data_IF_526982114140
#
_entry.id   IF_526982114140
#
_cell.length_a   1.000
_cell.length_b   1.000
_cell.length_c   1.000
_cell.angle_alpha   90.00
_cell.angle_beta   90.00
_cell.angle_gamma   90.00
#
_symmetry.space_group_name_H-M   'P 1'
#
loop_
_entity.id
_entity.type
_entity.pdbx_description
1 polymer ?
#
# COMPACT_ATOMS: atom_id res chain seq x y z
N UNK A 1 16.98 3.14 16.85
CA UNK A 1 16.80 1.78 16.95
C UNK A 1 16.55 1.19 15.61
N UNK A 2 17.01 -0.08 15.27
CA UNK A 2 15.84 -0.62 14.28
C UNK A 2 14.56 -0.79 13.94
N UNK A 3 14.42 -0.71 12.80
CA UNK A 3 12.93 -0.97 12.24
C UNK A 3 12.97 -2.75 11.58
N UNK A 4 12.51 -3.76 12.50
CA UNK A 4 12.53 -4.42 12.14
C UNK A 4 12.00 -5.18 10.76
N UNK A 5 10.88 -4.35 10.57
CA UNK A 5 9.82 -4.45 9.18
C UNK A 5 10.37 -3.54 7.77
N UNK A 6 11.28 -2.58 8.30
CA UNK A 6 12.19 -1.99 7.20
C UNK A 6 14.02 -2.52 7.00
N UNK A 7 13.90 -3.81 6.86
CA UNK A 7 14.93 -4.78 6.96
C UNK A 7 15.00 -5.17 5.58
N UNK A 8 14.24 -5.27 5.02
CA UNK A 8 13.74 -5.51 3.44
C UNK A 8 12.73 -5.71 2.61
N UNK A 9 12.50 -5.34 1.82
CA UNK A 9 11.43 -4.82 0.72
C UNK A 9 9.98 -5.71 1.16
N UNK A 10 10.53 -6.97 1.21
CA UNK A 10 9.79 -7.88 1.79
C UNK A 10 9.05 -7.55 3.00
N UNK A 11 9.86 -6.98 4.03
CA UNK A 11 8.99 -7.04 5.43
C UNK A 11 8.06 -5.61 5.11
N UNK A 12 8.60 -4.32 4.77
CA UNK A 12 8.06 -3.51 4.23
C UNK A 12 6.75 -3.89 3.78
N UNK A 13 6.63 -3.97 2.42
CA UNK A 13 5.49 -4.39 2.00
C UNK A 13 4.53 -5.70 2.72
N UNK A 14 4.81 -6.60 3.48
CA UNK A 14 4.39 -7.13 4.55
C UNK A 14 3.54 -6.23 5.61
N UNK A 15 4.66 -5.58 6.27
CA UNK A 15 4.03 -4.92 7.53
C UNK A 15 2.76 -3.67 6.61
N UNK A 16 2.97 -2.89 5.72
CA UNK A 16 2.51 -2.01 4.85
C UNK A 16 0.94 -2.64 4.37
N UNK A 17 0.60 -4.19 4.49
CA UNK A 17 -0.27 -4.63 4.00
C UNK A 17 -0.95 -5.01 5.30
N UNK A 18 -0.68 -5.75 6.44
CA UNK A 18 -1.04 -5.49 7.44
C UNK A 18 -1.61 -4.75 8.10
N UNK A 19 -0.66 -3.61 8.53
CA UNK A 19 -0.96 -2.44 9.25
C UNK A 19 -2.75 -2.05 8.98
N UNK A 20 -2.62 -2.08 7.48
CA UNK A 20 -4.18 -1.04 7.49
C UNK A 20 -5.16 -2.28 7.45
N UNK A 21 -5.14 -3.63 8.01
CA UNK A 21 -5.98 -5.06 7.66
C UNK A 21 -6.39 -5.04 8.87
N UNK A 22 -7.53 -5.66 9.20
CA UNK A 22 -8.34 -5.99 10.43
C UNK A 22 -10.23 -5.58 10.37
N UNK A 23 -10.66 -6.17 11.64
CA UNK A 23 -12.21 -6.04 11.47
C UNK A 23 -12.70 -4.83 11.92
N UNK A 24 -14.09 -4.37 11.76
CA UNK A 24 -14.42 -3.12 12.31
C UNK A 24 -14.80 -2.93 13.78
N UNK A 25 -14.05 -2.05 14.12
CA UNK A 25 -13.62 -1.16 15.50
C UNK A 25 -12.45 -1.80 15.87
N UNK A 26 -11.86 -2.44 14.89
CA UNK A 26 -10.14 -2.95 15.41
C UNK A 26 -9.11 -1.63 15.06
N UNK A 27 -8.42 -1.02 16.53
CA UNK A 27 -7.57 -0.24 15.25
C UNK A 27 -6.42 -0.49 14.56
N UNK A 28 -6.46 0.15 13.43
CA UNK A 28 -5.28 0.04 12.79
C UNK A 28 -3.95 -0.24 13.09
N UNK A 29 -2.99 -0.67 13.04
CA UNK A 29 -1.67 -0.28 12.91
C UNK A 29 -1.21 1.22 12.19
N UNK A 30 -1.42 2.42 12.78
CA UNK A 30 -1.08 3.75 11.79
C UNK A 30 0.17 3.74 12.32
N UNK A 31 0.59 3.37 13.34
CA UNK A 31 2.18 3.73 13.87
C UNK A 31 2.98 2.85 13.13
N UNK A 32 2.36 1.66 13.33
CA UNK A 32 3.59 0.63 12.03
C UNK A 32 3.75 1.48 10.72
N UNK A 33 2.65 1.74 10.53
CA UNK A 33 2.69 2.09 8.82
C UNK A 33 3.29 2.69 8.77
N UNK A 34 3.22 4.31 9.58
CA UNK A 34 3.73 5.19 9.27
C UNK A 34 5.47 4.83 9.30
N UNK A 35 5.75 4.34 10.77
CA UNK A 35 7.28 3.82 10.44
C UNK A 35 7.79 3.15 9.04
N UNK A 36 7.16 2.97 8.26
CA UNK A 36 7.56 2.90 7.11
C UNK A 36 7.66 3.49 6.20
N UNK A 37 7.39 4.92 6.26
CA UNK A 37 6.93 6.35 5.56
C UNK A 37 8.42 7.01 5.63
N UNK A 38 8.67 7.63 4.49
CA UNK A 38 9.65 8.75 4.86
C UNK A 38 9.42 9.98 5.33
N UNK A 39 9.15 10.97 6.08
CA UNK A 39 8.49 12.11 6.10
C UNK A 39 7.67 13.05 5.64
N UNK A 40 8.13 13.05 4.70
CA UNK A 40 7.65 13.38 3.00
C UNK A 40 7.23 12.75 2.24
N UNK A 41 7.11 11.88 2.43
CA UNK A 41 6.02 10.71 1.67
C UNK A 41 4.47 11.25 0.93
N UNK A 42 4.83 10.72 0.03
CA UNK A 42 3.06 10.71 -1.12
C UNK A 42 2.54 9.40 -1.34
N UNK A 43 0.85 9.95 -0.98
CA UNK A 43 0.36 8.61 -1.26
C UNK A 43 -0.82 9.00 -1.77
N UNK A 44 -1.23 8.43 -2.67
CA UNK A 44 -1.34 9.23 -4.01
C UNK A 44 -3.02 8.11 -4.47
N UNK A 45 -4.29 8.19 -4.00
CA UNK A 45 -4.89 7.50 -4.98
C UNK A 45 -5.37 8.08 -6.71
N UNK A 46 -4.89 7.65 -7.61
CA UNK A 46 -4.15 8.08 -8.92
C UNK A 46 -5.75 8.86 -9.61
N UNK A 47 -6.39 7.48 -9.23
CA UNK A 47 -7.96 8.05 -9.96
C UNK A 47 -8.91 9.21 -9.25
N UNK A 48 -8.73 9.18 -8.07
CA UNK A 48 -8.97 10.31 -7.15
C UNK A 48 -8.64 12.12 -7.79
N UNK A 49 -6.94 11.62 -7.85
CA UNK A 49 -6.03 12.62 -8.13
C UNK A 49 -6.97 13.24 -9.45
N UNK A 50 -7.70 13.13 -10.53
CA UNK A 50 -7.80 13.44 -12.08
C UNK A 50 -8.62 13.99 -11.72
N UNK A 51 -9.12 14.81 -10.37
CA UNK A 51 -10.37 15.54 -10.05
C UNK A 51 -11.41 15.87 -9.65
N UNK A 52 -11.45 14.17 -8.86
CA UNK A 52 -12.91 14.07 -7.99
C UNK A 52 -12.94 14.92 -6.84
N UNK A 53 -14.40 15.11 -6.06
CA UNK A 53 -14.13 15.35 -4.39
C UNK A 53 -13.04 14.14 -3.89
N UNK A 54 -12.68 15.46 -3.17
CA UNK A 54 -11.90 14.16 -2.28
C UNK A 54 -10.26 13.43 -3.03
N UNK A 55 -10.21 14.12 -4.34
CA UNK A 55 -8.90 14.24 -5.24
C UNK A 55 -8.31 14.72 -4.37
N UNK A 56 -6.79 13.84 -3.93
CA UNK A 56 -5.78 14.36 -3.76
C UNK A 56 -4.44 13.38 -3.51
N UNK A 57 -3.44 14.36 -3.59
CA UNK A 57 -1.92 14.03 -3.47
C UNK A 57 -2.03 14.32 -1.52
N UNK A 58 -1.62 13.08 -0.88
CA UNK A 58 -1.76 13.07 0.24
C UNK A 58 -0.24 13.12 1.24
N UNK A 59 -0.14 13.32 2.18
CA UNK A 59 0.98 13.45 3.34
C UNK A 59 0.43 12.04 3.89
N UNK A 60 1.25 11.37 4.64
CA UNK A 60 0.82 10.49 5.67
C UNK A 60 -0.26 10.79 6.68
N UNK A 61 -0.39 12.24 7.15
CA UNK A 61 -1.16 12.08 7.74
C UNK A 61 -3.14 12.63 7.18
N UNK A 62 -2.77 13.01 6.00
CA UNK A 62 -3.69 13.77 4.85
C UNK A 62 -4.42 11.98 4.85
N UNK A 63 -3.75 10.81 4.48
CA UNK A 63 -3.97 10.07 3.89
C UNK A 63 -4.97 9.18 4.89
N UNK A 64 -4.48 9.19 6.74
CA UNK A 64 -4.72 8.23 7.66
C UNK A 64 -6.23 9.11 7.80
N UNK A 65 -6.46 10.54 7.64
CA UNK A 65 -7.38 11.49 7.92
C UNK A 65 -8.52 10.78 7.11
N UNK A 66 -7.66 10.43 5.76
CA UNK A 66 -9.11 9.99 4.69
C UNK A 66 -9.66 8.59 4.18
N UNK A 67 -8.27 7.38 5.03
CA UNK A 67 -9.35 6.50 5.12
C UNK A 67 -9.48 5.42 6.73
N UNK A 68 -9.44 6.42 7.43
CA UNK A 68 -9.51 6.05 9.24
C UNK A 68 -11.05 5.99 9.49
N UNK A 69 -11.69 6.80 8.62
CA UNK A 69 -13.22 6.86 8.87
C UNK A 69 -14.23 4.95 8.35
N UNK A 70 -13.45 4.97 6.91
CA UNK A 70 -13.93 3.76 6.41
C UNK A 70 -13.44 2.11 7.21
N UNK A 71 -12.42 2.58 7.24
CA UNK A 71 -11.46 1.19 7.81
C UNK A 71 -11.98 1.18 9.41
N UNK A 72 -12.35 2.14 10.34
CA UNK A 72 -12.87 1.96 11.49
C UNK A 72 -14.35 1.52 11.73
N UNK A 73 -15.31 1.45 10.40
CA UNK A 73 -16.28 1.23 10.25
C UNK A 73 -16.55 -0.07 9.58
N UNK A 74 -15.49 -1.01 8.59
CA UNK A 74 -15.66 -1.85 8.21
C UNK A 74 -14.47 -2.98 8.30
N UNK A 75 -15.03 -4.36 7.97
CA UNK A 75 -13.85 -5.16 7.68
C UNK A 75 -13.07 -4.92 6.72
N UNK A 76 -12.08 -5.07 6.41
CA UNK A 76 -10.99 -4.90 5.63
C UNK A 76 -9.98 -5.32 5.60
N UNK A 77 -9.32 -6.23 4.59
CA UNK A 77 -8.03 -7.14 4.57
C UNK A 77 -7.66 -6.97 3.20
N UNK A 78 -5.95 -6.42 3.05
CA UNK A 78 -5.48 -6.16 1.87
C UNK A 78 -4.44 -7.18 1.91
N UNK A 79 -4.59 -7.66 0.85
CA UNK A 79 -3.38 -9.05 0.99
C UNK A 79 -2.39 -8.82 -0.99
N UNK A 80 -1.18 -8.47 -0.97
CA UNK A 80 -0.21 -8.83 -2.22
C UNK A 80 -0.62 -10.44 -2.56
N UNK A 81 -1.14 -10.54 -3.50
CA UNK A 81 -1.08 -11.26 -4.77
C UNK A 81 -0.19 -11.69 -5.88
N UNK A 82 0.77 -10.31 -6.05
CA UNK A 82 2.08 -11.09 -7.07
C UNK A 82 3.09 -9.67 -6.50
N UNK A 83 3.70 -9.48 -7.58
CA UNK A 83 4.78 -8.26 -7.27
C UNK A 83 5.62 -7.98 -8.78
N UNK A 84 5.88 -6.79 -9.37
CA UNK A 84 7.27 -6.57 -10.13
C UNK A 84 8.11 -5.51 -9.30
N UNK A 85 9.73 -5.90 -9.14
CA UNK A 85 10.32 -5.31 -8.57
C UNK A 85 11.69 -5.29 -9.75
N UNK A 86 11.95 -4.43 -9.66
CA UNK A 86 13.02 -3.59 -10.09
C UNK A 86 13.84 -2.77 -8.90
N UNK A 87 15.07 -3.33 -8.75
CA UNK A 87 16.43 -2.58 -8.18
C UNK A 87 17.83 -2.14 -8.60
N UNK A 88 18.04 -0.77 -7.83
CA UNK A 88 19.53 -0.59 -8.75
C UNK A 88 19.93 0.43 -7.67
N UNK A 89 21.11 -0.15 -6.78
CA UNK A 89 21.65 0.04 -5.61
C UNK A 89 20.91 0.30 -4.50
N UNK A 90 20.58 2.12 -4.09
CA UNK A 90 19.76 2.30 -2.87
C UNK A 90 18.64 2.45 -3.02
N UNK A 91 17.94 2.57 -4.68
CA UNK A 91 16.25 2.55 -4.93
C UNK A 91 15.59 1.53 -5.28
N UNK A 92 14.21 1.36 -5.40
CA UNK A 92 13.54 0.01 -5.85
C UNK A 92 12.48 0.67 -6.03
N UNK A 93 11.81 -0.09 -7.32
CA UNK A 93 10.40 0.09 -7.51
C UNK A 93 9.59 -0.82 -7.76
N UNK A 94 8.66 -1.00 -6.62
CA UNK A 94 7.93 -2.21 -6.35
C UNK A 94 6.67 -1.79 -7.17
N UNK A 95 6.01 -2.40 -8.40
CA UNK A 95 4.13 -3.32 -8.29
C UNK A 95 3.70 -3.93 -7.78
N UNK A 96 2.98 -3.51 -6.61
CA UNK A 96 2.74 -4.64 -5.36
C UNK A 96 0.77 -4.82 -6.30
N UNK A 97 0.56 -5.98 -6.46
CA UNK A 97 -0.46 -6.14 -6.98
C UNK A 97 -1.65 -6.85 -5.91
N UNK A 98 -2.66 -6.28 -5.28
CA UNK A 98 -3.29 -6.33 -4.41
C UNK A 98 -4.62 -7.12 -4.37
N UNK A 99 -5.25 -7.63 -3.72
CA UNK A 99 -6.69 -7.95 -3.13
C UNK A 99 -7.13 -7.19 -1.97
N UNK A 100 -8.26 -6.35 -1.97
CA UNK A 100 -8.80 -5.61 -0.88
C UNK A 100 -10.39 -7.23 -0.67
N UNK A 101 -10.47 -7.31 0.19
CA UNK A 101 -11.29 -8.36 0.73
C UNK A 101 -12.13 -7.83 2.20
N UNK A 102 -13.59 -8.09 2.24
CA UNK A 102 -14.34 -8.11 3.96
C UNK A 102 -13.84 -8.66 4.47
N UNK A 103 -13.54 -10.51 4.32
CA UNK A 103 -13.17 -11.36 5.28
C UNK A 103 -11.72 -11.44 4.79
N UNK A 104 -10.88 -12.52 5.39
CA UNK A 104 -9.26 -13.07 4.88
C UNK A 104 -8.97 -13.46 3.73
N UNK A 105 -10.17 -14.37 3.89
CA UNK A 105 -10.62 -15.57 2.76
C UNK A 105 -11.77 -15.53 1.54
N UNK A 106 -12.41 -14.48 1.86
CA UNK A 106 -13.95 -13.89 0.97
C UNK A 106 -13.96 -12.42 0.68
N UNK A 107 -15.32 -12.46 0.38
CA UNK A 107 -15.96 -11.23 -0.12
C UNK A 107 -15.05 -10.23 -0.72
N UNK A 108 -14.38 -10.31 -2.17
CA UNK A 108 -13.17 -9.46 -2.89
C UNK A 108 -14.01 -8.16 -3.57
N UNK A 109 -13.51 -7.42 -3.01
CA UNK A 109 -14.19 -6.11 -2.63
C UNK A 109 -13.10 -5.29 -4.34
N UNK A 110 -12.03 -5.62 -4.03
CA UNK A 110 -11.30 -4.78 -5.54
C UNK A 110 -9.91 -5.68 -5.35
N UNK A 111 -9.76 -5.55 -6.39
CA UNK A 111 -7.97 -5.88 -6.96
C UNK A 111 -7.59 -4.21 -7.14
N UNK A 112 -6.08 -4.44 -7.04
CA UNK A 112 -5.31 -2.99 -7.55
C UNK A 112 -3.84 -3.32 -7.63
N UNK A 113 -3.09 -2.03 -8.43
CA UNK A 113 -1.56 -2.13 -8.11
C UNK A 113 -1.55 -0.95 -7.56
N UNK A 114 -0.53 -1.26 -6.28
CA UNK A 114 0.39 -0.11 -5.75
C UNK A 114 1.60 0.17 -6.29
N UNK A 115 1.90 0.99 -6.67
CA UNK A 115 3.22 1.43 -7.24
C UNK A 115 4.22 2.13 -6.88
N UNK A 116 5.28 1.59 -5.60
CA UNK A 116 6.30 1.98 -4.42
C UNK A 116 7.26 2.58 -5.01
N UNK A 117 7.85 3.49 -4.65
CA UNK A 117 9.00 3.96 -4.86
C UNK A 117 9.65 3.68 -3.32
N UNK A 118 10.79 2.97 -3.35
CA UNK A 118 11.56 2.93 -2.06
C UNK A 118 12.74 3.54 -2.54
N UNK A 119 13.67 3.30 -0.99
CA UNK A 119 15.10 3.80 -0.74
C UNK A 119 15.35 3.75 0.29
N UNK A 120 16.81 3.08 0.45
CA UNK A 120 17.64 2.44 1.25
C UNK A 120 18.40 3.71 1.88
N UNK A 121 18.54 3.71 3.05
CA UNK A 121 19.40 5.17 3.45
C UNK A 121 20.88 4.66 3.97
N UNK A 122 20.76 3.64 3.78
CA UNK A 122 22.66 2.73 4.80
C UNK A 122 22.37 1.69 5.80
N UNK A 123 21.18 2.24 6.39
CA UNK A 123 20.56 1.56 7.44
C UNK A 123 19.04 0.49 7.63
N UNK A 124 18.42 1.24 6.23
CA UNK A 124 17.21 0.79 6.39
C UNK A 124 16.31 1.19 4.81
N UNK A 125 15.37 0.24 4.43
CA UNK A 125 14.51 1.13 3.60
C UNK A 125 13.23 2.04 4.12
N UNK A 126 13.06 3.02 3.17
CA UNK A 126 12.25 3.56 3.19
C UNK A 126 10.97 3.71 2.14
N UNK A 127 9.75 3.98 2.23
CA UNK A 127 8.72 3.98 1.51
C UNK A 127 8.73 5.89 1.17
N UNK A 128 8.90 6.25 -0.30
CA UNK A 128 8.56 7.65 -0.45
C UNK A 128 7.91 8.21 -1.53
N UNK A 129 6.83 6.70 -2.11
CA UNK A 129 5.38 7.74 -2.66
C UNK A 129 4.97 5.78 -2.80
N UNK A 130 3.67 6.11 -2.57
CA UNK A 130 2.70 4.99 -3.49
C UNK A 130 1.88 5.50 -4.15
N UNK A 131 1.69 5.60 -5.47
CA UNK A 131 0.59 5.46 -5.73
C UNK A 131 -0.58 4.03 -6.38
N UNK A 132 -1.64 4.50 -6.37
CA UNK A 132 -2.29 3.09 -6.65
C UNK A 132 -3.46 3.53 -7.72
N UNK A 133 -4.25 2.47 -7.93
CA UNK A 133 -5.02 2.02 -9.18
C UNK A 133 -5.81 1.34 -8.76
N UNK A 134 -7.22 0.76 -9.43
CA UNK A 134 -7.69 -0.88 -8.94
C UNK A 134 -8.39 -0.93 -10.37
N UNK A 135 -8.43 -2.31 -10.42
CA UNK A 135 -8.97 -2.50 -11.72
C UNK A 135 -10.77 -2.30 -11.84
N UNK A 136 -11.33 -1.90 -12.60
CA UNK A 136 -12.41 -1.25 -13.47
C UNK A 136 -13.05 -2.08 -15.23
N UNK A 137 -13.95 -1.62 -15.33
CA UNK A 137 -14.25 -2.28 -16.65
C UNK A 137 -13.27 -1.54 -17.44
N UNK A 138 -13.09 -2.63 -18.41
CA UNK A 138 -11.84 -2.13 -19.77
C UNK A 138 -10.50 -2.20 -19.07
N UNK A 139 -10.32 -2.28 -17.57
CA UNK A 139 -8.27 -2.14 -17.47
C UNK A 139 -8.57 -3.68 -16.24
N UNK A 140 -8.14 -4.66 -16.30
CA UNK A 140 -7.61 -5.64 -15.54
C UNK A 140 -6.43 -5.74 -15.49
N UNK A 141 -5.95 -6.60 -14.02
CA UNK A 141 -4.54 -6.86 -13.65
C UNK A 141 -4.05 -7.70 -14.92
N UNK A 142 -2.41 -7.04 -14.75
CA UNK A 142 -1.39 -8.19 -15.86
C UNK A 142 -1.67 -9.39 -15.03
N UNK A 143 -1.16 -10.43 -16.07
CA UNK A 143 -1.29 -11.77 -15.92
C UNK A 143 -0.05 -11.97 -14.79
N UNK A 144 -0.37 -12.11 -13.74
CA UNK A 144 0.61 -12.50 -12.73
C UNK A 144 1.51 -14.09 -12.97
N UNK A 145 1.11 -15.02 -14.20
CA UNK A 145 1.98 -15.95 -13.75
C UNK A 145 3.57 -15.98 -14.21
N UNK A 146 4.39 -16.46 -13.24
CA UNK A 146 5.99 -16.01 -13.33
C UNK A 146 6.20 -16.60 -14.91
N UNK A 147 6.81 -15.44 -16.11
CA UNK A 147 7.15 -15.91 -17.12
C UNK A 147 8.60 -16.83 -17.00
N UNK A 148 8.42 -18.21 -18.00
CA UNK A 148 9.90 -18.76 -17.49
C UNK A 148 10.54 -18.29 -18.55
#
# INVERSE_FOLDING_TARGET
>A
MSNPDAVSIDSVIQAMYESISGGAGEPRQWERDRALHHPKALLVPARQASGGPGAGVFDFDGFVASRAPYLDANDFYEIEIGRREFRFGAIAHVLSFYEARSTPEGGLLRRGVNSIQLMHDGERWWILSTVWDNEREGLSLPDLTPSN
#
